data_IF_688227807682
#
_entry.id   IF_688227807682
#
_cell.length_a   1.000
_cell.length_b   1.000
_cell.length_c   1.000
_cell.angle_alpha   90.00
_cell.angle_beta   90.00
_cell.angle_gamma   90.00
#
_symmetry.space_group_name_H-M   'P 1'
#
loop_
_entity.id
_entity.type
_entity.pdbx_description
1 polymer ?
#
# COMPACT_ATOMS: atom_id res chain seq x y z
N UNK A 1 -1.82 16.29 0.83
CA UNK A 1 -3.20 16.34 1.69
C UNK A 1 -4.05 17.43 2.44
N UNK A 2 -3.08 18.57 2.50
CA UNK A 2 -3.55 19.65 3.44
C UNK A 2 -3.97 18.96 4.95
N UNK A 3 -4.16 20.08 5.32
CA UNK A 3 -4.83 20.21 7.24
C UNK A 3 -6.23 19.93 7.21
N UNK A 4 -6.14 19.53 8.43
CA UNK A 4 -8.03 18.89 8.75
C UNK A 4 -9.14 19.69 7.87
N UNK A 5 -8.81 21.17 7.90
CA UNK A 5 -9.80 22.16 7.26
C UNK A 5 -9.13 22.24 5.64
N UNK A 6 -8.12 22.30 5.00
CA UNK A 6 -7.62 21.93 3.47
C UNK A 6 -7.86 20.95 2.91
N UNK A 7 -8.52 20.25 2.89
CA UNK A 7 -8.33 18.50 2.21
C UNK A 7 -8.22 18.98 0.82
N UNK A 8 -7.53 18.03 0.09
CA UNK A 8 -6.85 17.65 -1.31
C UNK A 8 -8.63 17.13 -1.82
N UNK A 9 -8.64 17.76 -2.78
CA UNK A 9 -9.78 17.20 -3.68
C UNK A 9 -9.64 15.65 -3.76
N UNK A 10 -11.07 14.90 -4.39
CA UNK A 10 -10.76 13.77 -4.43
C UNK A 10 -10.18 13.22 -5.79
N UNK A 11 -9.57 12.49 -6.32
CA UNK A 11 -9.41 12.10 -8.05
C UNK A 11 -10.52 12.34 -9.08
N UNK A 12 -10.23 13.15 -10.08
CA UNK A 12 -11.26 13.07 -10.38
C UNK A 12 -11.00 12.27 -12.22
N UNK A 13 -12.07 11.36 -12.77
CA UNK A 13 -11.41 11.00 -13.71
C UNK A 13 -11.27 11.58 -14.82
N UNK A 14 -11.77 12.89 -15.34
CA UNK A 14 -11.00 13.76 -16.18
C UNK A 14 -9.68 13.68 -16.15
N UNK A 15 -8.95 13.56 -15.46
CA UNK A 15 -7.16 13.73 -15.06
C UNK A 15 -6.71 12.07 -15.44
N UNK A 16 -7.19 10.99 -15.08
CA UNK A 16 -6.93 10.20 -15.63
C UNK A 16 -6.66 9.82 -17.67
N UNK A 17 -8.03 10.47 -17.58
CA UNK A 17 -8.39 10.01 -19.61
C UNK A 17 -7.70 11.23 -19.56
N UNK A 18 -6.81 12.13 -19.79
CA UNK A 18 -6.41 13.10 -20.33
C UNK A 18 -5.13 13.09 -20.20
N UNK A 19 -4.84 11.88 -19.61
CA UNK A 19 -3.39 11.73 -19.12
C UNK A 19 -3.08 10.23 -19.77
N UNK A 20 -4.10 9.82 -20.10
CA UNK A 20 -3.70 8.42 -21.16
C UNK A 20 -3.81 7.72 -20.08
N UNK A 21 -4.31 7.69 -18.93
CA UNK A 21 -4.22 6.13 -17.58
C UNK A 21 -5.29 5.63 -18.00
N UNK A 22 -5.41 4.28 -17.71
CA UNK A 22 -6.30 3.76 -18.20
C UNK A 22 -6.89 2.43 -16.68
N UNK A 23 -5.88 2.58 -15.48
CA UNK A 23 -5.97 1.78 -14.71
C UNK A 23 -5.37 2.38 -13.60
N UNK A 24 -6.51 2.27 -12.33
CA UNK A 24 -5.93 3.25 -11.28
C UNK A 24 -5.62 2.49 -10.03
N UNK A 25 -4.36 2.74 -8.80
CA UNK A 25 -4.17 2.11 -7.88
C UNK A 25 -4.44 2.78 -6.63
N UNK A 26 -5.23 2.99 -6.17
CA UNK A 26 -6.11 4.14 -4.77
C UNK A 26 -4.99 3.66 -3.89
N UNK A 27 -4.40 4.57 -3.22
CA UNK A 27 -4.00 4.70 -1.54
C UNK A 27 -4.54 5.80 -0.71
N UNK A 28 -4.46 5.64 0.43
CA UNK A 28 -4.06 6.49 1.21
C UNK A 28 -2.95 6.84 1.42
N UNK A 29 -3.06 8.17 1.98
CA UNK A 29 -1.65 9.00 2.29
C UNK A 29 -1.17 8.75 3.69
N UNK A 30 -0.70 9.99 4.40
CA UNK A 30 -0.88 10.18 5.80
C UNK A 30 -1.93 10.64 6.74
N UNK A 31 -2.79 10.69 6.49
CA UNK A 31 -3.98 11.23 6.48
C UNK A 31 -5.07 9.73 6.55
N UNK A 32 -4.34 8.90 7.93
CA UNK A 32 -5.80 7.60 7.88
C UNK A 32 -6.84 8.19 9.32
N UNK A 33 -6.32 9.07 9.40
CA UNK A 33 -7.52 9.36 10.90
C UNK A 33 -8.81 10.59 9.92
N UNK A 34 -8.89 10.84 9.16
CA UNK A 34 -10.21 11.87 8.60
C UNK A 34 -10.43 11.32 6.73
N UNK A 35 -9.42 10.35 6.76
CA UNK A 35 -9.92 9.41 5.43
C UNK A 35 -9.85 8.11 5.84
N UNK A 36 -10.47 7.18 5.41
CA UNK A 36 -10.67 5.98 5.66
C UNK A 36 -10.73 4.84 4.18
N UNK A 37 -10.30 3.55 4.60
CA UNK A 37 -10.27 2.81 3.65
C UNK A 37 -11.54 2.65 3.05
N UNK A 38 -12.96 2.99 3.53
CA UNK A 38 -14.10 2.42 3.04
C UNK A 38 -14.57 3.94 2.34
N UNK A 39 -14.17 5.11 2.26
CA UNK A 39 -14.46 6.10 1.34
C UNK A 39 -13.13 5.91 0.42
N UNK A 40 -12.30 5.39 0.36
CA UNK A 40 -11.21 5.16 -0.43
C UNK A 40 -11.92 4.14 -1.69
N UNK A 41 -12.16 2.94 -1.27
CA UNK A 41 -13.19 1.56 -1.15
C UNK A 41 -14.24 2.35 -2.13
N UNK A 42 -15.01 3.39 -2.25
CA UNK A 42 -16.31 4.33 -2.74
C UNK A 42 -15.81 4.76 -3.35
N UNK A 43 -14.97 5.36 -3.57
CA UNK A 43 -14.55 6.09 -4.54
C UNK A 43 -13.40 4.95 -6.09
N UNK A 44 -13.23 4.53 -5.44
CA UNK A 44 -12.58 3.17 -6.24
C UNK A 44 -13.78 2.19 -7.12
N UNK A 45 -14.89 2.23 -6.41
CA UNK A 45 -16.25 1.97 -7.11
C UNK A 45 -16.65 3.01 -7.83
N UNK A 46 -16.59 4.46 -7.53
CA UNK A 46 -17.40 5.17 -8.76
C UNK A 46 -16.34 5.02 -9.60
N UNK A 47 -15.71 5.26 -9.30
CA UNK A 47 -14.64 4.95 -11.15
C UNK A 47 -14.20 4.10 -11.65
N UNK A 48 -14.59 2.95 -11.49
CA UNK A 48 -15.14 1.89 -12.30
C UNK A 48 -16.62 1.85 -12.65
N UNK A 49 -17.22 2.37 -12.19
CA UNK A 49 -18.87 2.93 -13.05
C UNK A 49 -18.84 4.10 -13.36
N UNK A 50 -17.73 4.82 -13.60
CA UNK A 50 -17.44 5.70 -14.85
C UNK A 50 -16.75 5.29 -16.07
N UNK A 51 -16.47 3.84 -15.58
CA UNK A 51 -15.69 3.21 -16.89
C UNK A 51 -13.83 3.15 -17.04
N UNK A 52 -13.48 3.48 -15.96
CA UNK A 52 -11.81 3.22 -15.85
C UNK A 52 -12.03 2.13 -14.75
N UNK A 53 -11.00 1.14 -14.95
CA UNK A 53 -9.95 0.08 -14.46
C UNK A 53 -9.39 0.60 -12.57
N UNK A 54 -10.35 0.61 -11.90
CA UNK A 54 -9.89 1.30 -10.25
C UNK A 54 -9.56 0.22 -9.26
N UNK A 55 -8.37 0.01 -8.77
CA UNK A 55 -8.23 -1.11 -7.64
C UNK A 55 -7.45 0.49 -6.26
N UNK A 56 -7.97 -0.94 -5.18
CA UNK A 56 -7.04 0.23 -4.16
C UNK A 56 -6.66 -0.52 -2.68
N UNK A 57 -5.68 -0.14 -2.07
CA UNK A 57 -5.27 -0.53 -1.17
C UNK A 57 -5.70 -0.47 0.59
N UNK A 58 -5.82 -1.10 1.47
CA UNK A 58 -6.52 -0.96 2.96
C UNK A 58 -5.56 -0.51 3.41
N UNK A 59 -5.59 0.29 4.18
CA UNK A 59 -5.08 1.08 5.33
C UNK A 59 -4.76 2.24 4.86
N UNK A 60 -3.78 3.03 5.92
CA UNK A 60 -2.66 4.32 5.44
C UNK A 60 -1.59 4.17 5.94
N UNK A 61 -0.85 4.83 6.49
CA UNK A 61 0.71 4.76 7.01
C UNK A 61 1.00 3.76 8.28
N UNK A 62 -0.68 3.76 9.22
CA UNK A 62 0.04 3.29 10.42
C UNK A 62 -0.23 1.69 10.54
N UNK A 63 0.62 1.18 11.66
CA UNK A 63 -0.01 -0.05 12.21
C UNK A 63 -0.15 -0.42 13.59
N UNK A 64 -0.97 -1.17 14.50
CA UNK A 64 -1.52 -1.78 13.33
C UNK A 64 -2.80 -1.72 12.03
N UNK A 65 -2.67 -2.60 11.03
CA UNK A 65 -3.57 -1.80 10.45
C UNK A 65 -5.18 -1.33 10.74
N UNK A 66 -5.53 -0.07 9.46
CA UNK A 66 -6.90 0.07 9.74
C UNK A 66 -7.66 -0.69 8.45
N UNK A 67 -8.53 -1.50 8.72
CA UNK A 67 -9.12 -2.50 7.90
C UNK A 67 -10.89 -2.45 7.85
N UNK A 68 -11.49 -2.81 6.33
CA UNK A 68 -12.70 -2.20 6.37
C UNK A 68 -13.36 -3.76 7.29
N UNK A 69 -12.96 -5.00 7.20
CA UNK A 69 -13.63 -6.28 7.53
C UNK A 69 -12.86 -6.74 8.38
N UNK A 70 -12.27 -5.78 9.43
CA UNK A 70 -11.61 -6.75 10.45
C UNK A 70 -10.25 -7.24 10.68
N UNK A 71 -9.48 -7.75 9.12
CA UNK A 71 -8.47 -7.63 9.17
C UNK A 71 -8.12 -7.48 7.59
N UNK A 72 -6.74 -7.43 7.02
CA UNK A 72 -5.99 -7.22 5.94
C UNK A 72 -6.07 -8.78 5.00
N UNK A 73 -5.86 -9.64 5.42
CA UNK A 73 -6.82 -10.94 4.38
C UNK A 73 -8.07 -10.89 3.97
N UNK A 74 -8.83 -10.78 5.13
CA UNK A 74 -10.21 -10.26 4.85
C UNK A 74 -10.44 -9.53 3.58
N UNK A 75 -9.89 -8.78 3.74
CA UNK A 75 -10.64 -6.93 3.04
C UNK A 75 -9.66 -7.56 1.64
N UNK A 76 -8.71 -8.59 1.43
CA UNK A 76 -7.97 -8.91 0.44
C UNK A 76 -9.02 -9.82 -0.56
N UNK A 77 -9.43 -11.12 0.65
CA UNK A 77 -10.58 -11.51 0.26
C UNK A 77 -11.61 -11.62 -0.07
N UNK A 78 -12.47 -10.81 0.04
CA UNK A 78 -14.00 -10.16 0.17
C UNK A 78 -14.18 -9.06 -0.51
N UNK A 79 -13.56 -8.17 -0.66
CA UNK A 79 -12.97 -7.08 -1.67
C UNK A 79 -12.80 -6.76 -2.91
N UNK A 80 -13.74 -6.85 -4.01
CA UNK A 80 -12.72 -7.35 -5.24
C UNK A 80 -11.88 -6.49 -5.78
N UNK A 81 -11.81 -5.13 -5.63
CA UNK A 81 -10.74 -4.05 -6.04
C UNK A 81 -9.90 -3.94 -4.78
N UNK A 82 -9.96 -4.63 -3.45
CA UNK A 82 -8.61 -4.34 -2.68
C UNK A 82 -7.79 -5.28 -2.92
N UNK A 83 -6.47 -5.22 -3.17
CA UNK A 83 -5.45 -6.27 -3.92
C UNK A 83 -4.42 -5.92 -3.15
N UNK A 84 -4.14 -5.35 -1.57
CA UNK A 84 -2.96 -4.87 -0.75
C UNK A 84 -3.79 -4.51 -0.20
N UNK A 85 -2.24 -3.82 0.88
CA UNK A 85 -2.21 -3.02 2.04
C UNK A 85 -1.09 -1.79 1.82
N UNK A 86 -1.56 -1.00 2.44
CA UNK A 86 -0.68 0.06 2.45
C UNK A 86 0.01 0.34 3.79
N UNK A 87 1.43 0.58 4.14
CA UNK A 87 2.31 0.96 4.98
C UNK A 87 2.63 2.14 4.85
N UNK A 88 3.77 2.81 6.04
CA UNK A 88 5.27 3.14 5.83
C UNK A 88 5.94 3.01 7.10
N UNK A 89 6.99 2.74 6.33
CA UNK A 89 8.61 2.58 7.11
C UNK A 89 9.81 3.26 6.75
N UNK A 90 10.68 3.62 8.01
CA UNK A 90 11.52 4.87 8.01
C UNK A 90 11.23 6.24 7.88
N UNK A 91 10.14 6.34 8.37
CA UNK A 91 9.22 7.88 8.38
C UNK A 91 8.55 8.23 9.69
N UNK A 92 9.40 9.37 10.03
CA UNK A 92 8.63 9.78 11.43
C UNK A 92 7.26 10.16 11.36
N UNK A 93 6.78 9.97 10.73
CA UNK A 93 5.07 9.89 11.22
C UNK A 93 4.43 8.17 10.66
N UNK A 94 5.43 6.86 10.88
CA UNK A 94 4.91 5.80 10.53
C UNK A 94 5.01 5.26 12.06
N UNK A 95 4.29 4.18 12.39
CA UNK A 95 3.82 3.50 13.42
C UNK A 95 5.42 2.97 14.15
N UNK A 96 6.37 3.06 13.72
CA UNK A 96 7.47 1.91 13.54
C UNK A 96 7.48 0.11 13.77
N UNK A 97 6.75 -0.07 12.80
CA UNK A 97 6.25 -1.67 13.02
C UNK A 97 7.73 -2.21 12.88
N UNK A 98 7.43 -3.28 14.30
CA UNK A 98 9.04 -4.42 14.46
C UNK A 98 9.22 -5.70 12.68
N UNK A 99 10.16 -6.34 13.31
CA UNK A 99 10.66 -6.95 12.03
C UNK A 99 9.33 -7.98 11.91
N UNK A 100 9.25 -8.68 13.38
CA UNK A 100 7.76 -9.54 13.28
C UNK A 100 6.37 -9.30 12.99
N UNK A 101 6.15 -8.18 13.62
CA UNK A 101 4.70 -7.51 12.60
C UNK A 101 4.76 -7.07 11.43
N UNK A 102 5.98 -6.95 10.39
CA UNK A 102 6.24 -6.97 9.15
C UNK A 102 5.76 -7.93 8.33
N UNK A 103 6.70 -9.21 9.03
CA UNK A 103 6.29 -10.79 8.80
C UNK A 103 4.99 -11.35 8.88
N UNK A 104 4.42 -11.15 9.63
CA UNK A 104 2.71 -11.27 10.03
C UNK A 104 1.94 -10.98 9.07
N UNK A 105 2.33 -9.18 8.76
CA UNK A 105 1.38 -8.49 7.89
C UNK A 105 1.68 -8.67 6.75
N UNK A 106 2.78 -9.18 5.55
CA UNK A 106 3.50 -9.72 4.14
C UNK A 106 2.80 -11.20 4.43
N UNK A 107 2.95 -11.74 5.26
CA UNK A 107 2.51 -12.92 5.46
C UNK A 107 1.26 -13.74 5.47
N UNK A 108 0.15 -12.56 5.95
CA UNK A 108 -1.60 -12.65 5.68
C UNK A 108 -1.73 -12.55 4.45
N UNK A 109 -0.69 -10.91 3.84
CA UNK A 109 -1.31 -10.17 2.49
C UNK A 109 -0.85 -11.89 1.19
N UNK A 110 -0.09 -12.16 1.71
CA UNK A 110 0.48 -13.86 0.90
C UNK A 110 0.09 -14.68 0.94
N UNK A 111 -0.88 -15.39 2.00
CA UNK A 111 -2.30 -16.40 2.05
C UNK A 111 -3.25 -15.66 1.27
N UNK A 112 -3.49 -14.65 1.85
CA UNK A 112 -5.29 -14.26 1.14
C UNK A 112 -4.81 -14.06 -0.63
N UNK A 113 -3.58 -13.36 -1.13
CA UNK A 113 -3.36 -13.39 -2.36
C UNK A 113 -3.04 -15.09 -3.39
N UNK A 114 -2.82 -16.05 -2.48
CA UNK A 114 -3.03 -17.10 -3.12
C UNK A 114 -4.49 -17.48 -3.16
N UNK A 115 -4.90 -17.30 -1.97
CA UNK A 115 -6.56 -18.33 -2.16
C UNK A 115 -7.58 -17.24 -3.23
N UNK A 116 -7.55 -15.40 -3.36
CA UNK A 116 -7.94 -15.32 -4.02
C UNK A 116 -7.71 -14.98 -5.16
N UNK A 117 -6.50 -15.19 -5.67
CA UNK A 117 -5.54 -15.38 -7.13
C UNK A 117 -5.54 -13.85 -7.39
N UNK A 118 -5.24 -13.05 -6.48
CA UNK A 118 -4.78 -11.40 -6.51
C UNK A 118 -3.55 -10.93 -6.13
N UNK A 119 -2.73 -10.26 -6.62
CA UNK A 119 -1.35 -9.52 -6.49
C UNK A 119 -1.02 -9.62 -5.29
N UNK A 120 -1.69 -9.33 -4.17
CA UNK A 120 -1.18 -9.58 -2.57
C UNK A 120 -0.39 -8.59 -2.74
N UNK A 121 -0.02 -7.06 -2.68
CA UNK A 121 1.23 -6.19 -2.29
C UNK A 121 0.78 -5.79 -1.00
N UNK A 122 2.39 -5.51 -0.51
CA UNK A 122 2.11 -4.64 0.53
C UNK A 122 3.26 -3.35 0.10
N UNK A 123 2.52 -1.98 -0.15
CA UNK A 123 3.16 -0.85 -0.38
C UNK A 123 3.27 -0.18 0.53
N UNK A 124 4.93 0.16 0.63
CA UNK A 124 5.58 0.79 1.18
C UNK A 124 6.07 2.35 1.08
N UNK A 125 5.56 3.22 1.65
CA UNK A 125 5.84 4.50 2.08
C UNK A 125 7.80 4.35 2.46
N UNK A 126 8.42 4.46 1.53
CA UNK A 126 9.93 4.92 2.56
C UNK A 126 9.90 6.29 3.10
N UNK A 127 10.29 6.36 3.97
CA UNK A 127 10.99 7.98 4.77
C UNK A 127 12.28 8.11 4.78
N UNK A 128 12.80 9.11 4.92
CA UNK A 128 14.31 9.64 5.20
C UNK A 128 15.10 9.09 6.14
N UNK A 129 14.53 8.05 7.33
CA UNK A 129 15.48 7.25 8.30
C UNK A 129 16.56 6.92 7.80
N UNK A 130 17.90 6.79 8.61
CA UNK A 130 19.03 5.57 7.97
C UNK A 130 18.72 4.40 7.37
N UNK A 131 17.47 3.90 8.55
CA UNK A 131 17.47 2.40 8.18
C UNK A 131 16.41 1.77 6.45
N UNK A 132 16.17 3.09 6.29
CA UNK A 132 15.96 2.94 4.66
C UNK A 132 15.01 1.88 4.29
N UNK A 133 15.20 0.76 3.51
CA UNK A 133 14.40 -0.27 2.85
C UNK A 133 15.14 -1.43 3.74
N UNK A 134 16.10 -1.61 4.78
CA UNK A 134 17.01 -2.66 5.50
C UNK A 134 15.28 -3.64 5.72
N UNK A 135 14.86 -3.34 6.86
CA UNK A 135 13.63 -4.27 7.35
C UNK A 135 13.16 -5.16 6.30
N UNK A 136 12.76 -4.60 4.88
CA UNK A 136 12.46 -5.30 3.97
C UNK A 136 13.49 -6.23 3.17
N UNK A 137 14.28 -5.43 3.55
CA UNK A 137 15.58 -6.65 2.70
C UNK A 137 16.10 -7.42 3.74
N UNK A 138 16.13 -7.30 5.16
CA UNK A 138 16.25 -8.50 6.16
C UNK A 138 15.30 -9.65 6.12
N UNK A 139 13.76 -9.15 5.86
CA UNK A 139 12.53 -10.45 5.97
C UNK A 139 13.50 -10.99 4.50
N UNK A 140 13.48 -10.32 3.49
CA UNK A 140 13.34 -11.28 2.36
C UNK A 140 14.91 -12.30 2.20
N UNK A 141 15.97 -11.86 2.90
CA UNK A 141 17.34 -12.76 3.20
C UNK A 141 17.24 -13.58 4.11
N UNK A 142 16.43 -13.94 5.22
CA UNK A 142 16.31 -14.41 6.40
C UNK A 142 14.56 -15.30 6.22
N UNK A 143 14.08 -15.18 5.52
CA UNK A 143 12.85 -15.93 5.13
C UNK A 143 12.64 -16.36 3.85
N UNK A 144 11.54 -17.33 3.80
CA UNK A 144 11.04 -17.11 2.39
C UNK A 144 9.97 -17.12 1.29
N UNK A 145 9.70 -15.95 1.84
CA UNK A 145 8.87 -14.22 1.70
C UNK A 145 9.24 -13.70 0.45
N UNK A 146 8.45 -14.11 -0.59
CA UNK A 146 8.75 -13.58 -2.11
C UNK A 146 9.23 -11.85 -1.86
N UNK A 147 10.12 -11.37 -2.10
CA UNK A 147 10.02 -9.95 -2.35
C UNK A 147 9.14 -9.05 -3.03
N UNK A 148 8.78 -10.19 -4.60
CA UNK A 148 7.44 -9.51 -5.14
C UNK A 148 5.87 -9.16 -4.44
N UNK A 149 6.29 -9.43 -3.03
CA UNK A 149 5.26 -8.89 -1.93
C UNK A 149 5.51 -7.62 -1.75
N UNK A 150 6.40 -6.86 -1.91
CA UNK A 150 6.82 -5.72 -1.45
C UNK A 150 7.16 -4.35 -2.47
N UNK A 151 6.17 -3.43 -2.49
CA UNK A 151 6.08 -2.21 -3.37
C UNK A 151 6.66 -1.00 -2.76
N UNK A 152 7.84 -0.96 -2.61
CA UNK A 152 8.65 0.21 -1.37
C UNK A 152 8.86 1.29 -2.99
N UNK A 153 8.17 2.75 -2.16
CA UNK A 153 8.24 3.46 -2.65
C UNK A 153 9.05 5.06 -2.57
N UNK A 154 9.28 5.97 -3.08
CA UNK A 154 10.06 7.09 -2.89
C UNK A 154 12.02 6.91 -2.78
N UNK A 155 11.81 5.59 -3.20
CA UNK A 155 13.68 5.06 -3.73
C UNK A 155 14.92 5.94 -4.99
N UNK A 156 13.94 7.24 -5.11
CA UNK A 156 14.77 7.88 -6.08
C UNK A 156 15.68 8.55 -5.02
N UNK A 157 15.67 8.95 -3.81
CA UNK A 157 16.34 9.26 -3.16
C UNK A 157 17.36 8.61 -2.83
N UNK A 158 17.75 7.10 -2.61
CA UNK A 158 18.19 5.70 -2.07
C UNK A 158 18.82 5.48 -3.31
N UNK A 159 19.42 6.15 -4.19
CA UNK A 159 20.05 4.83 -5.72
C UNK A 159 20.74 3.36 -5.25
N UNK A 160 21.13 3.42 -4.63
CA UNK A 160 22.08 2.29 -3.97
C UNK A 160 20.75 0.99 -3.34
N UNK A 161 20.05 1.47 -2.70
CA UNK A 161 18.95 0.51 -2.23
C UNK A 161 17.72 0.20 -3.19
N UNK A 162 17.61 1.11 -3.73
CA UNK A 162 16.84 0.68 -5.20
C UNK A 162 17.64 -0.45 -5.87
N UNK A 163 18.83 -0.35 -6.35
CA UNK A 163 19.54 -1.22 -7.04
C UNK A 163 19.41 -2.47 -6.26
N UNK A 164 19.67 -2.87 -5.35
CA UNK A 164 20.26 -3.84 -4.59
C UNK A 164 18.88 -4.46 -4.39
N UNK A 165 17.53 -4.08 -4.38
CA UNK A 165 15.93 -4.17 -4.21
C UNK A 165 15.65 -4.91 -5.37
N UNK A 166 16.41 -3.93 -6.68
CA UNK A 166 15.81 -4.50 -8.11
C UNK A 166 16.84 -6.00 -8.12
N UNK A 167 17.70 -6.06 -7.79
CA UNK A 167 19.04 -6.97 -8.23
C UNK A 167 18.27 -8.70 -7.35
N UNK A 168 17.71 -8.74 -6.51
CA UNK A 168 16.78 -9.63 -5.44
C UNK A 168 15.36 -10.18 -5.92
N UNK A 169 14.99 -9.51 -6.98
CA UNK A 169 13.88 -9.57 -7.58
C UNK A 169 14.14 -10.13 -8.97
#
# INVERSE_FOLDING_TARGET
>A
EGGFETRTPEFQLSKAVTSGVTTLVGLLGTDGYTKSPELLLAKTKALNNEGITAYCLTNSYAYPPRTITGSVANDILYISEIIGCKLAIADHRCSHPTRDELIRLVSDIRMASLVSGKVGELHLHVGASPEGIEPIMDIVRTTDIPISHFRPTHLGRRLEEASQFTHMG
#
